data_IF_185968956703
#
_entry.id   IF_185968956703
#
_cell.length_a   1.000
_cell.length_b   1.000
_cell.length_c   1.000
_cell.angle_alpha   90.00
_cell.angle_beta   90.00
_cell.angle_gamma   90.00
#
_symmetry.space_group_name_H-M   'P 1'
#
loop_
_entity.id
_entity.type
_entity.pdbx_description
1 polymer ?
#
# COMPACT_ATOMS: atom_id res chain seq x y z
N UNK A 1 56.25 35.72 30.57
CA UNK A 1 56.21 34.55 29.40
C UNK A 1 54.81 34.31 29.24
N UNK A 2 53.95 34.50 28.24
CA UNK A 2 52.50 34.43 28.04
C UNK A 2 52.16 33.20 27.37
N UNK A 3 51.75 32.05 27.67
CA UNK A 3 51.40 31.23 26.97
C UNK A 3 50.44 31.10 26.14
N UNK A 4 49.71 31.46 25.03
CA UNK A 4 48.97 31.76 24.39
C UNK A 4 48.76 30.13 23.46
N UNK A 5 48.07 29.39 24.25
CA UNK A 5 47.85 28.04 23.49
C UNK A 5 47.19 27.86 22.98
N UNK A 6 47.49 27.37 21.75
CA UNK A 6 47.08 27.41 20.24
C UNK A 6 45.61 26.46 19.88
N UNK A 7 44.30 27.53 20.14
CA UNK A 7 42.92 27.07 19.85
C UNK A 7 42.58 26.72 18.28
N UNK A 8 44.01 27.23 17.49
CA UNK A 8 43.55 26.98 15.82
C UNK A 8 43.50 25.52 15.46
N UNK A 9 44.01 24.54 15.86
CA UNK A 9 43.82 23.19 15.46
C UNK A 9 42.49 22.18 14.95
N UNK A 10 41.74 22.99 16.03
CA UNK A 10 40.64 22.32 16.23
C UNK A 10 39.14 22.89 15.79
N UNK A 11 39.55 24.36 15.36
CA UNK A 11 38.25 24.96 14.81
C UNK A 11 38.04 24.66 13.03
N UNK A 12 39.46 24.51 12.50
CA UNK A 12 39.09 24.10 10.99
C UNK A 12 38.50 23.12 10.41
N UNK A 13 38.44 21.92 11.17
CA UNK A 13 38.08 20.60 11.12
C UNK A 13 36.28 21.17 11.25
N UNK A 14 35.79 21.40 12.39
CA UNK A 14 34.71 21.47 12.96
C UNK A 14 33.98 22.44 12.18
N UNK A 15 34.42 23.36 11.31
CA UNK A 15 34.42 24.43 10.77
C UNK A 15 33.80 24.11 9.50
N UNK A 16 34.90 22.56 8.33
CA UNK A 16 34.33 22.50 7.54
C UNK A 16 33.01 21.30 7.47
N UNK A 17 32.94 20.69 8.52
CA UNK A 17 32.00 19.61 8.88
C UNK A 17 30.76 20.67 8.85
N UNK A 18 30.85 21.50 9.47
CA UNK A 18 29.85 22.42 9.21
C UNK A 18 28.99 23.11 8.25
N UNK A 19 30.33 23.63 6.99
CA UNK A 19 30.58 24.04 6.01
C UNK A 19 29.66 23.29 5.10
N UNK A 20 29.92 22.14 5.12
CA UNK A 20 29.58 20.96 5.03
C UNK A 20 28.48 20.27 4.82
N UNK A 21 28.05 20.33 5.73
CA UNK A 21 26.19 20.08 5.83
C UNK A 21 25.19 21.55 5.49
N UNK A 22 25.99 23.01 5.73
CA UNK A 22 25.16 23.91 4.87
C UNK A 22 25.70 24.03 3.68
N UNK A 23 26.07 23.48 3.31
CA UNK A 23 26.60 23.60 1.28
C UNK A 23 25.82 22.41 0.96
N UNK A 24 24.85 22.86 0.31
CA UNK A 24 24.05 21.72 -0.46
C UNK A 24 22.45 22.04 -0.89
N UNK A 25 21.60 21.14 -0.83
CA UNK A 25 20.18 21.54 -1.76
C UNK A 25 19.26 22.28 -0.25
N UNK A 26 19.81 22.82 0.54
CA UNK A 26 19.24 23.85 1.64
C UNK A 26 18.33 22.96 2.34
N UNK A 27 18.82 21.78 2.59
CA UNK A 27 18.02 20.58 3.76
C UNK A 27 17.84 21.59 5.11
N UNK A 28 18.56 22.12 5.71
CA UNK A 28 18.76 22.80 6.91
C UNK A 28 17.31 23.90 7.17
N UNK A 29 17.70 24.98 6.20
CA UNK A 29 16.79 25.98 5.75
C UNK A 29 15.40 25.59 5.34
N UNK A 30 15.47 24.39 4.66
CA UNK A 30 13.97 24.52 4.26
C UNK A 30 13.29 23.34 4.80
N UNK A 31 13.75 22.80 6.01
CA UNK A 31 13.39 21.70 7.01
C UNK A 31 12.00 22.13 6.97
N UNK A 32 11.67 23.56 7.85
CA UNK A 32 10.22 23.80 8.04
C UNK A 32 9.14 23.69 6.90
N UNK A 33 9.63 24.40 6.01
CA UNK A 33 9.22 24.26 4.62
C UNK A 33 8.52 22.94 3.97
N UNK A 34 9.38 22.10 4.10
CA UNK A 34 9.57 20.40 3.80
C UNK A 34 8.41 19.93 4.52
N UNK A 35 8.65 20.15 5.91
CA UNK A 35 7.73 19.71 6.84
C UNK A 35 6.29 20.06 6.63
N UNK A 36 5.96 20.75 6.65
CA UNK A 36 4.94 21.69 6.03
C UNK A 36 3.89 20.69 4.67
N UNK A 37 5.00 20.50 3.96
CA UNK A 37 4.42 20.53 2.31
C UNK A 37 4.51 18.81 2.42
N UNK A 38 5.49 17.94 3.61
CA UNK A 38 5.16 16.66 3.75
C UNK A 38 3.65 16.13 4.40
N UNK A 39 3.54 16.98 5.53
CA UNK A 39 1.97 16.56 5.89
C UNK A 39 0.89 16.77 5.26
N UNK A 40 1.22 18.19 4.58
CA UNK A 40 0.11 18.10 3.29
C UNK A 40 0.04 17.20 1.92
N UNK A 41 0.83 16.93 1.74
CA UNK A 41 1.13 15.93 0.48
C UNK A 41 0.44 14.49 1.23
N UNK A 42 1.20 14.10 2.29
CA UNK A 42 0.92 13.03 3.43
C UNK A 42 -0.68 12.65 3.31
N UNK A 43 -1.78 14.03 3.33
CA UNK A 43 -2.80 13.79 3.90
C UNK A 43 -3.37 13.83 2.26
N UNK A 44 -3.43 14.79 1.55
CA UNK A 44 -3.97 14.17 -0.23
C UNK A 44 -3.80 12.76 -0.27
N UNK A 45 -2.38 11.97 0.02
CA UNK A 45 -2.36 10.49 -0.62
C UNK A 45 -3.26 9.76 0.22
N UNK A 46 -3.59 9.85 1.44
CA UNK A 46 -4.72 9.39 2.54
C UNK A 46 -5.56 9.45 2.09
N UNK A 47 -6.17 10.75 1.30
CA UNK A 47 -7.44 10.71 0.81
C UNK A 47 -7.81 9.79 -0.88
N UNK A 48 -6.39 9.51 -1.66
CA UNK A 48 -6.20 9.16 -2.57
C UNK A 48 -6.50 7.37 -2.39
N UNK A 49 -5.66 6.78 -1.26
CA UNK A 49 -5.62 5.81 -0.17
C UNK A 49 -7.46 5.18 -0.34
N UNK A 50 -7.74 6.38 0.47
CA UNK A 50 -8.78 5.99 0.59
C UNK A 50 -10.61 5.79 -0.32
N UNK A 51 -9.81 6.52 -1.33
CA UNK A 51 -10.86 5.88 -2.34
C UNK A 51 -10.36 4.87 -3.63
N UNK A 52 -8.90 4.96 -3.28
CA UNK A 52 -8.63 3.37 -3.75
C UNK A 52 -9.19 2.54 -3.07
N UNK A 53 -9.38 2.19 -1.93
CA UNK A 53 -9.67 1.46 -1.02
C UNK A 53 -11.16 1.02 -1.36
N UNK A 54 -12.15 2.53 -1.29
CA UNK A 54 -13.13 2.39 -1.59
C UNK A 54 -13.97 1.63 -2.78
N UNK A 55 -13.12 2.10 -3.72
CA UNK A 55 -13.66 1.64 -5.44
C UNK A 55 -13.04 0.14 -5.41
N UNK A 56 -11.65 -0.21 -5.04
CA UNK A 56 -11.96 -1.50 -5.07
C UNK A 56 -12.84 -2.68 -3.88
N UNK A 57 -13.16 -2.09 -2.83
CA UNK A 57 -14.24 -2.40 -2.08
C UNK A 57 -15.54 -3.14 -2.82
N UNK A 58 -16.20 -1.68 -3.47
CA UNK A 58 -17.18 -2.18 -4.71
C UNK A 58 -16.78 -3.26 -5.25
N UNK A 59 -16.09 -3.02 -6.28
CA UNK A 59 -15.01 -3.88 -7.31
C UNK A 59 -15.43 -5.42 -6.90
N UNK A 60 -15.12 -5.47 -5.70
CA UNK A 60 -14.66 -6.82 -5.32
C UNK A 60 -15.72 -8.14 -5.29
N UNK A 61 -16.93 -7.16 -4.66
CA UNK A 61 -17.88 -7.91 -4.66
C UNK A 61 -18.68 -8.34 -5.54
N UNK A 62 -17.90 -7.89 -7.19
CA UNK A 62 -18.67 -8.54 -8.67
C UNK A 62 -17.64 -9.46 -9.40
N UNK A 63 -16.77 -10.37 -8.09
CA UNK A 63 -16.18 -11.45 -8.61
C UNK A 63 -14.85 -10.95 -9.11
N UNK A 64 -14.60 -9.93 -8.75
CA UNK A 64 -13.07 -9.13 -9.50
C UNK A 64 -12.10 -9.04 -8.70
N UNK A 65 -11.15 -9.70 -8.32
CA UNK A 65 -9.87 -9.21 -7.75
C UNK A 65 -9.11 -8.12 -7.89
N UNK A 66 -8.64 -7.34 -6.60
CA UNK A 66 -7.62 -6.39 -7.16
C UNK A 66 -6.41 -6.40 -7.51
N UNK A 67 -6.15 -5.62 -8.44
CA UNK A 67 -4.84 -5.42 -9.70
C UNK A 67 -3.56 -5.99 -7.90
N UNK A 68 -2.61 -6.55 -8.71
CA UNK A 68 -1.12 -6.88 -8.14
C UNK A 68 -0.85 -5.37 -7.85
N UNK A 69 -0.99 -4.61 -8.52
CA UNK A 69 -0.20 -3.10 -8.47
C UNK A 69 -0.61 -2.44 -7.36
N UNK A 70 -2.27 -2.46 -7.43
CA UNK A 70 -2.89 -1.69 -6.36
C UNK A 70 -2.55 -1.97 -5.03
N UNK A 71 -2.26 -3.45 -5.01
CA UNK A 71 -1.93 -4.01 -3.45
C UNK A 71 -0.76 -3.16 -3.54
N UNK A 72 0.17 -3.64 -4.14
CA UNK A 72 1.69 -3.17 -3.40
C UNK A 72 1.76 -1.70 -3.37
N UNK A 73 1.23 -0.77 -4.55
CA UNK A 73 0.92 0.50 -3.98
C UNK A 73 0.42 0.81 -2.24
N UNK A 74 -0.93 0.11 -2.11
CA UNK A 74 -1.11 0.44 -0.93
C UNK A 74 -0.33 -0.15 -0.12
N UNK A 75 0.43 -1.25 0.08
CA UNK A 75 1.69 -1.53 1.24
C UNK A 75 2.40 -0.69 1.12
N UNK A 76 2.85 0.03 -0.07
CA UNK A 76 3.90 0.97 -0.21
C UNK A 76 3.00 2.36 0.83
N UNK A 77 2.08 2.47 0.06
CA UNK A 77 1.76 4.06 0.93
C UNK A 77 1.61 3.69 2.39
N UNK A 78 1.11 2.63 2.97
CA UNK A 78 0.85 2.03 4.88
C UNK A 78 2.63 2.22 5.00
N UNK A 79 3.65 1.73 4.28
CA UNK A 79 4.90 1.65 4.81
C UNK A 79 5.60 3.54 5.01
N UNK A 80 4.89 3.78 4.31
CA UNK A 80 5.84 5.60 3.80
C UNK A 80 4.65 6.04 5.37
N UNK A 81 3.60 6.07 5.30
CA UNK A 81 2.81 6.62 6.25
C UNK A 81 3.36 6.28 7.71
N UNK A 82 4.02 5.16 7.93
CA UNK A 82 4.36 5.10 9.12
C UNK A 82 5.42 5.71 9.58
N UNK A 83 6.69 5.49 8.61
CA UNK A 83 7.80 6.58 8.39
C UNK A 83 7.54 7.95 8.78
N UNK A 84 6.62 8.52 7.65
CA UNK A 84 6.00 10.18 7.74
C UNK A 84 6.02 10.49 9.21
N UNK A 85 5.15 9.37 10.05
CA UNK A 85 4.29 9.66 11.63
C UNK A 85 6.09 9.62 13.02
N UNK A 86 6.62 8.74 12.63
CA UNK A 86 7.68 8.15 13.21
C UNK A 86 8.75 9.41 13.02
N UNK A 87 8.66 10.24 12.07
CA UNK A 87 9.73 11.57 11.67
C UNK A 87 9.00 12.27 12.26
N UNK A 88 7.50 12.83 12.28
CA UNK A 88 7.30 13.82 12.53
C UNK A 88 6.83 13.63 13.99
N UNK A 89 6.64 12.57 14.97
CA UNK A 89 6.93 12.23 16.38
C UNK A 89 8.54 12.54 16.91
N UNK A 90 9.14 12.66 16.23
CA UNK A 90 10.68 12.92 16.21
C UNK A 90 11.07 14.19 16.31
N UNK A 91 10.28 15.21 15.54
CA UNK A 91 10.30 16.29 14.97
C UNK A 91 10.23 17.79 16.25
N UNK A 92 8.98 16.81 17.30
CA UNK A 92 9.03 17.92 18.55
C UNK A 92 10.09 17.82 19.32
N UNK A 93 11.12 17.15 19.50
CA UNK A 93 11.83 16.68 20.18
C UNK A 93 13.11 17.64 18.81
N UNK A 94 13.27 17.09 18.05
CA UNK A 94 14.37 18.38 17.24
C UNK A 94 14.35 19.52 16.98
N UNK A 95 13.02 20.02 16.68
CA UNK A 95 12.84 21.22 16.20
C UNK A 95 13.05 22.15 18.00
N UNK A 96 12.69 21.93 18.90
CA UNK A 96 13.39 22.53 19.84
C UNK A 96 14.83 22.77 19.90
N UNK A 97 15.42 21.82 19.89
CA UNK A 97 17.38 21.35 19.72
C UNK A 97 17.91 22.54 18.42
N UNK A 98 17.08 22.58 17.24
CA UNK A 98 17.76 23.42 16.28
C UNK A 98 17.47 24.80 16.82
N UNK A 99 18.38 25.12 17.84
CA UNK A 99 18.65 26.59 18.26
C UNK A 99 19.78 27.04 16.81
N UNK A 100 19.48 28.40 16.48
CA UNK A 100 20.46 29.33 15.49
C UNK A 100 21.60 29.54 16.30
N UNK A 101 21.74 29.38 17.50
CA UNK A 101 22.80 29.93 18.24
C UNK A 101 23.52 28.79 19.35
N UNK A 102 24.33 28.16 18.89
CA UNK A 102 25.54 27.55 19.19
C UNK A 102 25.89 26.58 18.07
N UNK A 103 27.03 26.92 17.26
CA UNK A 103 27.70 26.33 16.13
C UNK A 103 27.97 25.43 16.77
N UNK A 104 27.51 24.19 17.43
CA UNK A 104 27.82 23.19 18.33
C UNK A 104 27.78 21.85 16.28
N UNK A 105 29.10 21.57 16.08
CA UNK A 105 28.82 21.14 14.97
C UNK A 105 27.90 19.67 14.94
N UNK A 106 28.07 18.73 15.83
CA UNK A 106 26.49 17.54 16.13
C UNK A 106 25.64 18.31 15.93
N UNK A 107 24.89 19.15 16.28
CA UNK A 107 22.96 19.83 15.84
C UNK A 107 23.45 20.17 14.94
N UNK A 108 24.58 20.47 14.05
CA UNK A 108 24.04 21.17 12.56
C UNK A 108 23.82 19.91 11.80
N UNK A 109 24.91 19.19 12.07
CA UNK A 109 24.95 17.17 10.99
C UNK A 109 23.27 17.06 11.39
N UNK A 110 23.33 16.63 12.65
CA UNK A 110 21.59 16.07 13.41
C UNK A 110 20.61 16.65 12.41
N UNK A 111 20.13 18.13 12.68
CA UNK A 111 19.53 18.83 11.72
C UNK A 111 19.76 18.77 10.26
N UNK A 112 21.05 18.39 9.75
CA UNK A 112 20.98 17.97 8.15
C UNK A 112 20.58 16.77 7.66
N UNK A 113 20.81 15.94 8.66
CA UNK A 113 20.38 14.53 8.20
C UNK A 113 19.15 14.29 8.81
N UNK A 114 18.34 15.13 9.29
CA UNK A 114 16.75 14.99 9.67
C UNK A 114 16.55 15.92 8.57
N UNK A 115 16.53 17.50 7.87
CA UNK A 115 16.14 18.01 6.78
C UNK A 115 16.56 16.99 5.50
N UNK A 116 17.58 16.48 4.93
CA UNK A 116 17.43 15.36 4.16
C UNK A 116 16.35 14.21 4.28
N UNK A 117 15.98 13.77 5.27
CA UNK A 117 14.99 12.81 5.35
C UNK A 117 13.95 13.27 5.38
N UNK A 118 13.50 14.69 5.59
CA UNK A 118 12.00 15.41 5.43
C UNK A 118 11.98 15.19 3.74
N UNK A 119 13.06 15.59 3.52
CA UNK A 119 13.26 16.16 1.80
C UNK A 119 12.75 14.96 0.85
N UNK A 120 14.02 13.55 1.52
CA UNK A 120 13.62 12.25 0.22
C UNK A 120 12.51 12.03 0.77
N UNK A 121 11.96 11.90 2.17
CA UNK A 121 9.95 11.31 2.48
C UNK A 121 9.10 12.20 1.28
N UNK A 122 9.27 13.32 1.76
CA UNK A 122 8.55 14.48 0.61
C UNK A 122 8.26 13.72 -0.74
N UNK A 123 9.72 13.73 -1.50
CA UNK A 123 9.63 13.71 -2.94
C UNK A 123 9.22 12.26 -3.33
N UNK A 124 9.02 10.65 -1.86
CA UNK A 124 8.61 9.55 -2.43
C UNK A 124 7.36 9.81 -2.16
N UNK A 125 6.46 10.71 -1.19
CA UNK A 125 5.20 10.50 -1.13
C UNK A 125 4.19 11.44 -2.80
N UNK A 126 5.10 12.12 -3.05
CA UNK A 126 5.01 12.90 -4.48
C UNK A 126 4.51 11.39 -5.52
N UNK A 127 5.68 10.82 -5.63
CA UNK A 127 6.04 9.81 -6.55
C UNK A 127 4.64 8.89 -6.30
N UNK A 128 4.37 8.70 -4.86
CA UNK A 128 3.51 7.62 -4.78
C UNK A 128 2.10 8.16 -5.12
N UNK A 129 1.84 9.80 -5.13
CA UNK A 129 0.28 10.07 -5.06
C UNK A 129 0.18 10.49 -6.66
N UNK A 130 1.65 10.73 -7.55
CA UNK A 130 1.01 10.41 -8.80
C UNK A 130 1.29 8.53 -9.29
N UNK A 131 1.77 7.86 -8.56
CA UNK A 131 1.55 6.40 -9.10
C UNK A 131 -0.42 6.00 -8.88
N UNK A 132 -0.93 6.70 -8.01
CA UNK A 132 -1.93 6.59 -7.35
C UNK A 132 -2.91 6.63 -8.73
N UNK A 133 -3.17 7.08 -9.83
CA UNK A 133 -3.40 7.46 -11.01
C UNK A 133 -3.53 6.27 -11.93
N UNK A 134 -4.64 4.82 -10.99
CA UNK A 134 -5.12 3.86 -11.58
C UNK A 134 -6.22 3.63 -12.68
N UNK A 135 -6.34 3.27 -13.80
CA UNK A 135 -7.74 3.66 -14.65
C UNK A 135 -8.38 2.49 -14.65
N UNK A 136 -7.91 1.59 -13.99
CA UNK A 136 -8.45 0.20 -13.89
C UNK A 136 -7.98 -0.43 -12.51
N UNK A 137 -9.16 -0.75 -11.61
CA UNK A 137 -8.51 -0.67 -9.92
C UNK A 137 -8.37 -2.87 -9.73
N UNK A 138 -9.40 -3.29 -10.81
CA UNK A 138 -9.20 -4.90 -10.03
C UNK A 138 -9.69 -5.66 -11.80
N UNK A 139 -9.33 -7.10 -11.67
CA UNK A 139 -9.50 -7.83 -13.09
C UNK A 139 -10.59 -8.33 -12.84
N UNK A 140 -11.07 -8.70 -13.44
CA UNK A 140 -12.19 -10.47 -13.59
C UNK A 140 -11.31 -11.66 -13.24
N UNK A 141 -12.08 -12.29 -11.90
CA UNK A 141 -11.15 -13.31 -11.35
C UNK A 141 -11.54 -14.50 -12.19
N UNK A 142 -10.42 -15.23 -12.24
CA UNK A 142 -10.64 -16.07 -13.40
C UNK A 142 -11.80 -17.22 -12.56
N UNK A 143 -12.78 -17.18 -13.15
CA UNK A 143 -13.66 -18.19 -12.76
C UNK A 143 -13.36 -19.89 -12.51
N UNK A 144 -12.42 -20.37 -11.72
CA UNK A 144 -12.17 -21.67 -11.65
C UNK A 144 -13.20 -22.29 -11.37
N UNK A 145 -13.45 -23.13 -12.94
CA UNK A 145 -14.83 -23.90 -12.88
C UNK A 145 -14.99 -25.21 -12.47
N UNK A 146 -16.15 -25.14 -11.37
CA UNK A 146 -16.20 -25.89 -10.46
C UNK A 146 -16.08 -26.04 -9.02
N UNK A 147 -17.23 -25.01 -8.81
CA UNK A 147 -17.60 -25.15 -7.21
C UNK A 147 -18.36 -26.18 -7.65
N UNK A 148 -18.00 -27.69 -6.34
CA UNK A 148 -18.85 -29.05 -6.44
C UNK A 148 -19.80 -28.98 -5.51
N UNK A 149 -20.92 -28.28 -5.88
CA UNK A 149 -22.06 -28.21 -5.13
C UNK A 149 -22.59 -29.58 -3.82
N UNK A 150 -21.87 -29.28 -2.85
CA UNK A 150 -21.58 -30.26 -1.89
C UNK A 150 -23.58 -30.78 -1.78
N UNK A 151 -24.07 -31.57 -1.97
CA UNK A 151 -25.33 -32.45 -2.40
C UNK A 151 -24.83 -33.13 -1.22
N UNK A 152 -25.72 -32.72 0.11
CA UNK A 152 -25.99 -34.29 0.95
C UNK A 152 -26.47 -35.36 0.60
N UNK A 153 -25.66 -36.65 0.83
CA UNK A 153 -26.47 -37.48 0.19
C UNK A 153 -27.39 -38.43 0.91
N UNK A 154 -28.58 -37.91 0.35
CA UNK A 154 -29.73 -38.87 0.69
C UNK A 154 -29.60 -40.13 0.77
N UNK A 155 -29.29 -40.96 1.49
CA UNK A 155 -29.24 -42.29 1.46
C UNK A 155 -30.46 -43.41 0.86
N UNK A 156 -30.36 -43.40 -0.34
CA UNK A 156 -31.14 -43.87 -1.05
C UNK A 156 -30.86 -44.27 -2.53
N UNK A 157 -29.96 -43.53 -3.02
CA UNK A 157 -30.17 -43.07 -4.68
C UNK A 157 -29.27 -44.02 -5.06
N UNK A 158 -28.05 -44.74 -4.52
CA UNK A 158 -26.81 -45.19 -4.98
C UNK A 158 -27.03 -46.07 -6.18
N UNK A 159 -28.03 -46.77 -6.53
CA UNK A 159 -27.83 -47.62 -7.54
C UNK A 159 -28.50 -47.38 -8.98
N UNK A 160 -29.14 -46.03 -8.38
CA UNK A 160 -29.84 -45.04 -10.03
C UNK A 160 -28.79 -44.48 -10.01
N UNK A 161 -27.38 -44.24 -9.89
CA UNK A 161 -26.48 -42.76 -9.62
C UNK A 161 -25.72 -43.92 -10.70
N UNK A 162 -24.84 -45.14 -9.72
CA UNK A 162 -24.36 -45.57 -10.42
C UNK A 162 -24.85 -46.95 -11.89
N UNK A 163 -25.78 -47.04 -12.11
CA UNK A 163 -26.34 -47.38 -13.54
C UNK A 163 -26.28 -45.99 -14.36
N UNK A 164 -26.81 -44.90 -14.04
CA UNK A 164 -26.65 -43.96 -14.81
C UNK A 164 -24.81 -43.68 -15.47
N UNK A 165 -24.05 -43.81 -14.59
CA UNK A 165 -22.52 -43.10 -14.10
C UNK A 165 -22.39 -44.03 -15.66
N UNK A 166 -22.46 -45.81 -15.43
CA UNK A 166 -22.20 -46.73 -16.12
C UNK A 166 -22.70 -46.73 -17.87
N UNK A 167 -23.94 -45.71 -17.96
CA UNK A 167 -24.08 -45.34 -19.18
C UNK A 167 -23.64 -44.30 -20.04
N UNK A 168 -23.34 -43.50 -19.51
CA UNK A 168 -22.67 -42.33 -19.40
C UNK A 168 -20.88 -42.54 -19.94
N UNK A 169 -20.35 -43.74 -19.51
CA UNK A 169 -18.86 -44.22 -19.94
C UNK A 169 -18.36 -45.12 -21.07
N UNK A 170 -20.02 -45.44 -21.60
CA UNK A 170 -20.06 -46.26 -22.94
C UNK A 170 -19.92 -45.31 -24.16
N UNK A 171 -19.07 -45.56 -24.53
CA UNK A 171 -18.94 -44.56 -25.72
C UNK A 171 -19.81 -44.34 -26.97
N UNK A 172 -20.90 -45.45 -26.64
CA UNK A 172 -21.74 -45.63 -27.65
C UNK A 172 -23.39 -44.57 -27.64
N UNK A 173 -23.02 -43.95 -26.58
CA UNK A 173 -24.73 -42.66 -26.47
C UNK A 173 -24.84 -41.51 -26.75
N UNK A 174 -24.71 -40.64 -27.92
CA UNK A 174 -24.64 -39.30 -27.79
C UNK A 174 -26.13 -39.24 -27.45
N UNK A 175 -26.17 -38.21 -26.24
CA UNK A 175 -27.46 -37.58 -25.86
C UNK A 175 -28.67 -38.35 -25.15
N UNK A 176 -29.08 -38.66 -24.05
CA UNK A 176 -29.85 -39.31 -23.06
C UNK A 176 -30.75 -38.14 -22.71
N UNK A 177 -31.92 -37.99 -23.87
CA UNK A 177 -32.95 -37.11 -23.19
C UNK A 177 -34.37 -37.68 -22.06
N UNK A 178 -34.64 -37.06 -21.42
CA UNK A 178 -35.19 -37.29 -20.08
C UNK A 178 -36.55 -37.35 -20.48
N UNK A 179 -37.88 -38.21 -21.06
CA UNK A 179 -38.76 -37.74 -21.59
C UNK A 179 -40.09 -37.74 -20.30
N UNK A 180 -40.49 -36.62 -19.46
CA UNK A 180 -41.72 -36.69 -19.20
C UNK A 180 -42.85 -37.24 -19.31
N UNK A 181 -43.16 -38.43 -18.65
CA UNK A 181 -45.15 -38.64 -19.08
C UNK A 181 -45.85 -37.54 -18.39
N UNK A 182 -46.41 -36.88 -19.15
CA UNK A 182 -47.63 -35.79 -18.91
C UNK A 182 -48.85 -36.82 -18.31
N UNK A 183 -49.16 -36.43 -17.14
CA UNK A 183 -50.85 -36.98 -16.61
C UNK A 183 -51.73 -35.83 -16.06
N UNK A 184 -52.10 -35.52 -16.96
CA UNK A 184 -53.28 -34.86 -16.64
C UNK A 184 -53.91 -34.13 -15.42
N UNK A 185 -54.00 -32.93 -14.97
CA UNK A 185 -54.99 -32.35 -14.07
C UNK A 185 -56.34 -32.24 -14.32
N UNK A 186 -57.21 -32.71 -13.29
CA UNK A 186 -58.78 -32.53 -13.58
C UNK A 186 -58.97 -31.20 -12.63
N UNK A 187 -59.45 -30.08 -13.63
CA UNK A 187 -60.03 -29.23 -12.79
C UNK A 187 -61.69 -29.51 -13.34
N UNK A 188 -62.69 -29.31 -12.13
CA UNK A 188 -63.76 -29.36 -11.70
C UNK A 188 -64.20 -28.53 -10.43
N UNK A 189 -65.09 -27.51 -11.37
CA UNK A 189 -65.83 -26.33 -10.82
C UNK A 189 -64.58 -25.06 -9.65
#
# INVERSE_FOLDING_TARGET
MGNCVSFQLSCDQTLNHIFRCLRGKGYIRNVKKNLRALEREMANLRTIQDEVKNKVAREETRYRQRLQAVKVWLTRVESIDTRVNDLVSTSHVHLQDLCVCDLCSKNVCLSYKYGKRVFLLLEEVKVLKSEGNFDEFTELTPISEVEERHTQPTSGQKNMLETAWNRLMNDEVGIMGLHGMGGSGGSTA
#
